data_IF_870425054918
#
_entry.id   IF_870425054918
#
_cell.length_a   1.000
_cell.length_b   1.000
_cell.length_c   1.000
_cell.angle_alpha   90.00
_cell.angle_beta   90.00
_cell.angle_gamma   90.00
#
_symmetry.space_group_name_H-M   'P 1'
#
loop_
_entity.id
_entity.type
_entity.pdbx_description
1 polymer ?
#
# COMPACT_ATOMS: atom_id res chain seq x y z
N UNK A 1 16.90 -12.76 -31.25
CA UNK A 1 17.79 -11.57 -29.96
C UNK A 1 16.58 -10.46 -30.06
N UNK A 2 15.78 -10.10 -29.55
CA UNK A 2 15.12 -8.74 -29.81
C UNK A 2 15.02 -8.48 -28.32
N UNK A 3 15.25 -7.00 -28.09
CA UNK A 3 15.33 -6.63 -26.42
C UNK A 3 14.19 -5.90 -26.60
N UNK A 4 13.32 -6.39 -25.66
CA UNK A 4 11.99 -6.41 -24.68
C UNK A 4 12.41 -5.10 -23.70
N UNK A 5 12.61 -3.54 -24.21
CA UNK A 5 12.32 -2.10 -23.38
C UNK A 5 11.14 -2.02 -23.04
N UNK A 6 11.09 -2.95 -21.59
CA UNK A 6 9.76 -2.56 -20.76
C UNK A 6 10.05 -0.95 -21.40
N UNK A 7 9.01 -0.26 -21.39
CA UNK A 7 8.79 0.93 -21.18
C UNK A 7 7.02 0.98 -20.50
N UNK A 8 7.51 0.67 -18.86
CA UNK A 8 7.03 1.68 -18.09
C UNK A 8 6.21 2.69 -18.13
N UNK A 9 5.33 3.22 -19.38
CA UNK A 9 4.63 4.34 -18.69
C UNK A 9 3.78 4.55 -17.14
N UNK A 10 4.27 3.62 -16.72
CA UNK A 10 3.47 4.34 -15.35
C UNK A 10 3.78 5.90 -15.23
N UNK A 11 2.69 6.25 -15.17
CA UNK A 11 2.45 7.94 -15.43
C UNK A 11 2.36 7.81 -13.57
N UNK A 12 3.52 7.90 -12.94
CA UNK A 12 3.28 8.04 -11.59
C UNK A 12 3.13 9.69 -11.63
N UNK A 13 2.16 10.45 -11.34
CA UNK A 13 1.69 11.74 -11.14
C UNK A 13 2.86 12.01 -10.54
N UNK A 14 3.68 12.93 -11.16
CA UNK A 14 5.03 13.37 -10.57
C UNK A 14 4.47 13.70 -9.06
N UNK A 15 5.05 13.73 -8.13
CA UNK A 15 5.01 14.62 -7.03
C UNK A 15 5.35 15.73 -7.10
N UNK A 16 3.64 16.74 -6.91
CA UNK A 16 3.83 18.04 -7.40
C UNK A 16 5.53 18.50 -6.90
N UNK A 17 6.50 19.20 -7.53
CA UNK A 17 7.43 19.83 -7.33
C UNK A 17 6.70 21.11 -6.69
N UNK A 18 7.51 21.27 -5.24
CA UNK A 18 6.91 22.34 -4.70
C UNK A 18 7.19 23.69 -5.54
N UNK A 19 7.89 23.19 -6.30
CA UNK A 19 8.29 24.51 -7.41
C UNK A 19 6.95 25.20 -8.17
N UNK A 20 6.22 23.84 -8.87
CA UNK A 20 5.41 24.39 -9.64
C UNK A 20 3.63 24.44 -8.81
N UNK A 21 3.36 24.46 -8.15
CA UNK A 21 2.08 25.03 -7.28
C UNK A 21 2.08 26.65 -8.22
N UNK A 22 1.61 27.07 -9.24
CA UNK A 22 1.30 29.01 -9.04
C UNK A 22 -0.05 29.04 -8.30
N UNK A 23 -0.33 29.72 -7.26
CA UNK A 23 -0.79 30.22 -6.83
C UNK A 23 -2.62 30.20 -7.62
N UNK A 24 -3.26 29.10 -8.08
CA UNK A 24 -4.61 29.49 -8.33
C UNK A 24 -5.40 30.67 -7.60
N UNK A 25 -5.42 31.46 -7.92
CA UNK A 25 -5.95 32.42 -7.88
C UNK A 25 -7.61 32.20 -8.00
N UNK A 26 -8.26 31.51 -6.97
CA UNK A 26 -9.66 31.53 -6.92
C UNK A 26 -9.82 32.52 -6.36
N UNK A 27 -10.81 33.45 -7.28
CA UNK A 27 -11.50 34.69 -6.46
C UNK A 27 -12.45 34.26 -5.54
N UNK A 28 -11.70 34.22 -4.45
CA UNK A 28 -12.90 33.67 -2.91
C UNK A 28 -13.20 34.89 -3.27
N UNK A 29 -14.96 35.16 -3.39
CA UNK A 29 -15.50 35.86 -3.16
C UNK A 29 -16.17 35.63 -1.92
N UNK A 30 -15.61 36.36 -1.08
CA UNK A 30 -16.58 36.33 0.68
C UNK A 30 -17.80 36.81 0.68
N UNK A 31 -19.01 36.16 0.89
CA UNK A 31 -20.13 36.58 1.10
C UNK A 31 -19.72 37.61 2.15
N UNK A 32 -19.84 39.00 1.36
CA UNK A 32 -20.44 39.86 2.50
C UNK A 32 -21.51 39.62 3.20
N UNK A 33 -21.35 39.53 4.43
CA UNK A 33 -22.67 39.06 5.15
C UNK A 33 -23.61 40.82 5.20
N UNK A 34 -24.40 41.11 4.79
CA UNK A 34 -25.42 42.03 5.18
C UNK A 34 -25.46 42.33 6.52
N UNK A 35 -25.23 43.58 6.84
CA UNK A 35 -25.07 44.11 8.23
C UNK A 35 -26.50 44.40 8.84
N UNK A 36 -26.92 43.14 9.18
CA UNK A 36 -28.01 43.42 10.52
C UNK A 36 -27.51 44.06 11.41
N UNK A 37 -27.53 45.11 12.15
CA UNK A 37 -26.98 45.79 13.10
C UNK A 37 -27.90 44.81 14.59
N UNK A 38 -27.28 43.61 15.12
CA UNK A 38 -27.76 43.32 16.31
C UNK A 38 -27.01 41.97 16.62
N UNK A 39 -25.81 41.53 16.73
CA UNK A 39 -25.01 41.30 17.72
C UNK A 39 -23.95 41.09 18.01
N UNK A 40 -22.80 41.48 18.46
CA UNK A 40 -21.65 41.63 18.30
C UNK A 40 -20.95 40.10 18.72
N UNK A 41 -20.57 39.46 17.38
CA UNK A 41 -20.37 38.12 17.23
C UNK A 41 -18.73 38.34 17.74
N UNK A 42 -18.95 38.00 19.45
CA UNK A 42 -17.58 37.85 20.34
C UNK A 42 -16.33 36.70 19.31
N UNK A 43 -16.73 35.76 18.31
CA UNK A 43 -15.87 34.70 18.26
C UNK A 43 -14.49 35.32 17.69
N UNK A 44 -13.61 34.80 18.11
CA UNK A 44 -12.26 35.14 17.83
C UNK A 44 -12.07 34.17 15.86
N UNK A 45 -11.81 35.08 15.26
CA UNK A 45 -11.50 35.01 13.48
C UNK A 45 -9.95 34.02 13.82
N UNK A 46 -10.29 32.60 13.71
CA UNK A 46 -9.16 31.60 13.62
C UNK A 46 -8.50 31.54 12.19
N UNK A 47 -7.61 32.21 11.96
CA UNK A 47 -6.76 32.37 10.37
C UNK A 47 -6.04 30.63 10.22
N UNK A 48 -7.41 29.72 9.52
CA UNK A 48 -6.76 28.36 9.17
C UNK A 48 -5.98 28.56 7.91
N UNK A 49 -5.12 27.99 7.71
CA UNK A 49 -4.43 27.76 6.29
C UNK A 49 -5.22 26.96 5.34
N UNK A 50 -5.21 27.60 4.72
CA UNK A 50 -6.21 26.52 2.92
C UNK A 50 -5.80 25.16 2.84
N UNK A 51 -6.33 24.45 2.64
CA UNK A 51 -5.73 23.08 2.24
C UNK A 51 -5.20 23.03 1.42
N UNK A 52 -4.48 22.39 1.36
CA UNK A 52 -3.00 22.06 0.10
C UNK A 52 -4.29 21.64 -1.36
N UNK A 53 -5.12 20.78 -1.03
CA UNK A 53 -5.68 20.04 -1.98
C UNK A 53 -6.88 20.92 -2.47
N UNK A 54 -7.26 21.33 -1.98
CA UNK A 54 -8.78 22.40 -2.16
C UNK A 54 -9.91 21.46 -2.55
N UNK A 55 -10.14 21.68 -3.65
CA UNK A 55 -11.17 20.78 -4.35
C UNK A 55 -10.98 19.39 -5.41
N UNK A 56 -9.50 19.72 -5.20
CA UNK A 56 -8.72 18.56 -6.28
C UNK A 56 -8.98 16.93 -6.23
N UNK A 57 -9.81 16.56 -5.56
CA UNK A 57 -10.25 15.10 -4.99
C UNK A 57 -11.69 15.38 -5.56
N UNK A 58 -12.38 16.36 -5.48
CA UNK A 58 -13.82 16.42 -5.53
C UNK A 58 -14.36 15.86 -7.01
N UNK A 59 -13.89 15.69 -8.25
CA UNK A 59 -13.45 15.21 -9.65
C UNK A 59 -12.58 14.53 -9.83
N UNK A 60 -12.72 13.08 -10.23
CA UNK A 60 -11.22 12.57 -10.57
C UNK A 60 -11.98 11.71 -11.74
N UNK A 61 -11.21 12.33 -13.26
CA UNK A 61 -11.09 11.92 -14.74
C UNK A 61 -11.22 10.32 -14.64
N UNK A 62 -12.46 9.55 -14.85
CA UNK A 62 -12.45 8.21 -14.49
C UNK A 62 -12.63 7.60 -16.33
N UNK A 63 -11.68 6.99 -16.82
CA UNK A 63 -11.26 5.69 -18.34
C UNK A 63 -12.05 4.60 -17.58
N UNK A 64 -13.07 4.05 -17.31
CA UNK A 64 -13.58 2.83 -17.77
C UNK A 64 -12.55 1.86 -18.39
N UNK A 65 -12.49 1.92 -19.37
CA UNK A 65 -11.63 1.50 -20.21
C UNK A 65 -10.53 0.89 -20.06
N UNK A 66 -9.48 1.70 -19.78
CA UNK A 66 -8.11 1.43 -18.92
C UNK A 66 -8.44 0.49 -17.39
N UNK A 67 -9.77 1.34 -16.84
CA UNK A 67 -9.19 -0.42 -15.39
C UNK A 67 -9.86 -1.65 -16.05
N UNK A 68 -10.46 -1.61 -17.02
CA UNK A 68 -10.90 -2.68 -17.49
C UNK A 68 -9.90 -3.60 -18.28
N UNK A 69 -8.85 -2.92 -18.34
CA UNK A 69 -7.91 -3.59 -19.04
C UNK A 69 -6.91 -4.08 -17.91
N UNK A 70 -6.80 -3.14 -17.12
CA UNK A 70 -5.39 -3.14 -15.75
C UNK A 70 -6.46 -3.98 -14.96
N UNK A 71 -7.96 -4.45 -14.68
CA UNK A 71 -8.32 -5.88 -13.92
C UNK A 71 -7.99 -6.73 -14.84
N UNK A 72 -8.14 -6.85 -16.17
CA UNK A 72 -7.92 -8.22 -16.54
C UNK A 72 -6.65 -8.64 -16.78
N UNK A 73 -5.09 -7.68 -16.40
CA UNK A 73 -3.97 -8.33 -16.33
C UNK A 73 -3.86 -8.68 -14.74
N UNK A 74 -4.10 -7.95 -13.94
CA UNK A 74 -4.13 -8.61 -12.65
C UNK A 74 -4.89 -9.94 -12.64
N UNK A 75 -6.08 -9.78 -13.24
CA UNK A 75 -7.02 -11.66 -13.09
C UNK A 75 -5.55 -12.58 -13.84
N UNK A 76 -5.05 -12.11 -14.37
CA UNK A 76 -3.99 -13.35 -15.11
C UNK A 76 -2.68 -13.13 -14.30
N UNK A 77 -2.50 -12.49 -13.67
CA UNK A 77 -1.08 -12.42 -12.84
C UNK A 77 -1.11 -13.13 -11.39
N UNK A 78 -2.63 -12.58 -10.54
CA UNK A 78 -2.94 -13.29 -9.28
C UNK A 78 -2.86 -14.77 -9.36
N UNK A 79 -3.52 -15.91 -10.49
CA UNK A 79 -2.88 -17.44 -10.40
C UNK A 79 -1.71 -17.46 -10.10
N UNK A 80 -0.62 -16.66 -11.30
CA UNK A 80 0.91 -16.79 -11.31
C UNK A 80 1.20 -16.60 -9.89
N UNK A 81 0.81 -15.62 -9.05
CA UNK A 81 1.63 -14.95 -8.03
C UNK A 81 1.06 -16.46 -7.03
N UNK A 82 -0.13 -16.68 -6.82
CA UNK A 82 -0.92 -17.85 -5.97
C UNK A 82 -0.15 -18.95 -6.49
N UNK A 83 0.92 -19.83 -7.66
CA UNK A 83 1.00 -20.60 -7.92
C UNK A 83 2.61 -20.63 -7.27
N UNK A 84 3.46 -19.67 -7.25
CA UNK A 84 4.72 -19.04 -7.05
C UNK A 84 4.49 -19.49 -5.08
N UNK A 85 3.62 -18.66 -5.11
CA UNK A 85 3.07 -19.18 -3.36
C UNK A 85 3.42 -20.56 -2.80
N UNK A 86 2.29 -21.05 -3.70
CA UNK A 86 2.08 -22.54 -2.96
C UNK A 86 2.87 -23.73 -3.68
N UNK A 87 4.15 -23.23 -4.44
CA UNK A 87 4.95 -24.26 -5.14
C UNK A 87 5.60 -25.19 -4.26
N UNK A 88 5.35 -26.34 -4.32
CA UNK A 88 6.00 -27.26 -3.50
C UNK A 88 7.97 -27.64 -3.34
N UNK A 89 8.07 -26.69 -4.45
CA UNK A 89 9.90 -27.08 -4.62
C UNK A 89 10.96 -25.72 -3.61
N UNK A 90 10.00 -24.66 -3.11
CA UNK A 90 10.21 -23.18 -2.13
C UNK A 90 10.09 -23.96 -0.75
N UNK A 91 11.12 -23.52 0.11
CA UNK A 91 11.59 -23.69 1.52
C UNK A 91 10.57 -22.86 2.36
N UNK A 92 10.17 -23.34 3.35
CA UNK A 92 9.50 -22.46 4.38
C UNK A 92 9.84 -21.12 4.60
N UNK A 93 11.01 -21.30 4.56
CA UNK A 93 11.80 -19.40 4.51
C UNK A 93 11.47 -18.84 3.43
N UNK A 94 11.99 -19.09 2.11
CA UNK A 94 11.45 -18.16 1.11
C UNK A 94 9.88 -18.42 0.63
N UNK A 95 9.18 -18.98 1.55
CA UNK A 95 7.82 -18.87 1.31
C UNK A 95 7.23 -17.53 2.23
N UNK A 96 7.83 -17.54 3.28
CA UNK A 96 7.84 -16.77 4.24
C UNK A 96 8.21 -15.20 3.77
N UNK A 97 9.39 -15.23 3.08
CA UNK A 97 10.47 -14.29 2.46
C UNK A 97 9.70 -13.36 1.02
N UNK A 98 8.66 -14.37 0.78
CA UNK A 98 8.09 -13.86 -0.49
C UNK A 98 6.45 -13.18 0.23
N UNK A 99 6.17 -14.04 1.17
CA UNK A 99 4.69 -13.26 1.94
C UNK A 99 5.12 -11.61 2.23
N UNK A 100 6.26 -11.60 2.76
CA UNK A 100 6.67 -10.21 3.16
C UNK A 100 6.75 -9.42 2.20
N UNK A 101 7.42 -10.18 1.02
CA UNK A 101 7.63 -9.15 0.12
C UNK A 101 5.72 -8.43 -0.16
N UNK A 102 4.92 -9.66 -0.24
CA UNK A 102 3.57 -9.25 -0.49
C UNK A 102 2.74 -8.17 0.16
N UNK A 103 3.07 -8.56 1.43
CA UNK A 103 2.29 -7.24 2.25
C UNK A 103 3.60 -6.24 2.08
N UNK A 104 4.70 -6.06 1.56
CA UNK A 104 5.22 -4.86 1.32
C UNK A 104 4.75 -4.08 0.00
N UNK A 105 4.19 -4.78 -0.71
CA UNK A 105 3.61 -4.15 -1.96
C UNK A 105 2.26 -3.81 -1.68
N UNK A 106 1.56 -4.61 -0.68
CA UNK A 106 0.29 -3.61 -0.34
C UNK A 106 -0.87 -5.01 -1.22
N UNK A 107 -0.41 -6.33 -1.58
CA UNK A 107 -1.31 -6.83 -2.24
C UNK A 107 -1.53 -8.20 -2.00
N UNK A 108 -1.06 -8.40 -0.26
CA UNK A 108 -1.01 -9.84 0.37
C UNK A 108 -2.54 -10.16 0.66
N UNK A 109 -3.54 -8.88 0.70
CA UNK A 109 -4.82 -9.17 0.77
C UNK A 109 -5.05 -10.23 0.02
N UNK A 110 -4.79 -10.38 -1.47
CA UNK A 110 -5.62 -11.26 -2.37
C UNK A 110 -5.34 -12.52 -1.89
N UNK A 111 -4.27 -13.24 -1.07
CA UNK A 111 -3.86 -14.01 -0.81
C UNK A 111 -3.89 -15.07 0.27
N UNK A 112 -4.99 -14.02 1.21
CA UNK A 112 -5.08 -14.32 3.03
C UNK A 112 -5.25 -15.35 3.52
N UNK A 113 -5.89 -16.59 2.67
CA UNK A 113 -6.02 -18.10 3.05
C UNK A 113 -5.07 -18.78 2.83
N UNK A 114 -4.08 -18.60 1.33
CA UNK A 114 -2.46 -19.48 1.01
C UNK A 114 -1.78 -19.17 2.25
N UNK A 115 -1.70 -17.82 2.33
CA UNK A 115 -0.49 -17.42 3.27
C UNK A 115 -1.15 -17.51 4.99
N UNK A 116 -2.08 -17.78 5.57
CA UNK A 116 -2.65 -18.68 6.69
C UNK A 116 -2.59 -19.60 6.74
N UNK A 117 -2.61 -20.57 5.74
CA UNK A 117 -2.20 -21.98 5.89
C UNK A 117 -0.74 -22.46 5.34
N UNK A 118 -0.07 -21.37 5.05
CA UNK A 118 2.01 -21.31 4.57
C UNK A 118 1.78 -21.16 6.33
N UNK A 119 1.67 -20.41 6.98
CA UNK A 119 2.38 -19.74 8.15
C UNK A 119 1.31 -20.68 9.30
N UNK A 120 0.58 -21.54 9.32
CA UNK A 120 0.15 -22.28 10.06
C UNK A 120 0.80 -23.65 10.21
N UNK A 121 1.46 -23.93 8.63
CA UNK A 121 2.05 -25.21 8.61
C UNK A 121 3.16 -25.08 9.10
N UNK A 122 4.20 -23.73 8.36
CA UNK A 122 5.45 -23.51 9.48
C UNK A 122 5.68 -23.16 10.19
N UNK A 123 4.54 -22.84 11.23
CA UNK A 123 4.67 -22.19 12.76
C UNK A 123 4.89 -23.81 13.56
N UNK A 124 4.32 -24.72 12.90
CA UNK A 124 4.44 -25.98 13.85
C UNK A 124 5.71 -26.53 13.38
N UNK A 125 6.39 -26.64 12.48
CA UNK A 125 8.18 -26.51 12.42
C UNK A 125 8.83 -25.61 12.79
N UNK A 126 8.43 -24.63 13.65
CA UNK A 126 9.01 -23.09 13.79
C UNK A 126 10.87 -23.21 14.38
N UNK A 127 11.03 -24.26 14.80
CA UNK A 127 12.13 -24.83 16.03
C UNK A 127 13.48 -25.25 14.53
N UNK A 128 12.53 -26.07 13.50
CA UNK A 128 13.27 -26.63 12.03
C UNK A 128 13.98 -25.69 11.30
N UNK A 129 13.10 -24.63 11.18
CA UNK A 129 13.30 -23.83 10.55
C UNK A 129 14.28 -22.57 10.73
N UNK A 130 13.84 -22.25 12.61
CA UNK A 130 14.92 -21.67 12.95
C UNK A 130 16.29 -21.81 13.11
N UNK A 131 16.72 -23.50 13.53
CA UNK A 131 17.70 -24.04 14.26
C UNK A 131 18.69 -23.59 13.16
N UNK A 132 19.57 -23.31 13.35
CA UNK A 132 21.16 -23.18 12.80
C UNK A 132 20.84 -21.72 11.38
N UNK A 133 19.57 -20.98 11.84
CA UNK A 133 19.60 -19.90 10.90
C UNK A 133 20.33 -18.72 11.30
N UNK A 134 21.24 -18.58 11.16
CA UNK A 134 22.05 -17.50 11.48
C UNK A 134 21.86 -15.83 10.85
N UNK A 135 21.43 -16.02 9.88
CA UNK A 135 20.81 -14.49 9.12
C UNK A 135 20.00 -13.91 9.90
N UNK A 136 20.29 -12.34 10.02
CA UNK A 136 19.55 -11.84 11.11
C UNK A 136 18.47 -11.26 10.33
N UNK A 137 18.64 -11.07 9.08
CA UNK A 137 17.27 -10.76 7.99
C UNK A 137 16.46 -11.93 7.88
N UNK A 138 16.63 -12.95 7.38
CA UNK A 138 15.72 -13.99 7.41
C UNK A 138 14.69 -14.27 8.95
N UNK A 139 16.07 -14.13 10.02
CA UNK A 139 15.25 -14.10 11.62
C UNK A 139 14.04 -13.17 12.15
N UNK A 140 14.47 -12.07 11.63
CA UNK A 140 13.91 -10.36 11.59
C UNK A 140 12.35 -10.69 10.66
N UNK A 141 12.57 -10.92 9.41
CA UNK A 141 11.50 -11.56 8.70
C UNK A 141 10.24 -12.18 8.91
N UNK A 142 11.06 -13.44 9.26
CA UNK A 142 10.05 -14.37 10.13
C UNK A 142 9.52 -14.04 11.42
N UNK A 143 10.10 -13.17 12.23
CA UNK A 143 9.69 -12.83 13.23
C UNK A 143 8.47 -11.59 12.57
N UNK A 144 8.75 -10.71 12.52
CA UNK A 144 7.37 -9.72 11.48
C UNK A 144 6.71 -10.42 11.29
N UNK A 145 6.54 -11.09 9.98
CA UNK A 145 5.30 -11.90 9.65
C UNK A 145 4.80 -12.91 10.09
N UNK A 146 5.29 -13.71 11.32
CA UNK A 146 4.57 -14.35 12.10
C UNK A 146 4.06 -13.22 12.72
N UNK A 147 4.58 -12.58 13.70
CA UNK A 147 3.75 -11.87 14.82
C UNK A 147 2.52 -10.98 14.15
N UNK A 148 2.86 -10.76 12.77
CA UNK A 148 1.60 -9.69 11.91
C UNK A 148 0.55 -11.02 12.31
N UNK A 149 0.39 -12.11 11.74
CA UNK A 149 -0.55 -13.40 11.24
C UNK A 149 -0.60 -13.76 12.57
N UNK A 150 -0.60 -13.26 13.76
CA UNK A 150 -1.08 -13.60 15.33
C UNK A 150 -0.33 -14.71 16.05
N UNK A 151 0.55 -15.36 15.41
CA UNK A 151 1.00 -16.60 15.40
C UNK A 151 2.54 -15.73 16.92
N UNK A 152 2.44 -16.77 17.94
CA UNK A 152 3.57 -16.11 19.06
C UNK A 152 4.82 -16.80 19.09
N UNK A 153 5.42 -16.11 17.98
CA UNK A 153 7.40 -16.33 17.54
C UNK A 153 7.57 -15.64 18.98
N UNK A 154 8.79 -17.04 19.62
CA UNK A 154 9.57 -15.89 21.03
C UNK A 154 10.47 -15.02 20.43
N UNK A 155 11.09 -13.60 21.46
CA UNK A 155 12.00 -13.54 20.75
C UNK A 155 13.52 -14.10 20.59
N UNK A 156 13.89 -15.34 21.71
CA UNK A 156 15.13 -15.75 21.56
C UNK A 156 14.78 -16.71 20.99
N UNK A 157 14.57 -16.74 19.78
CA UNK A 157 13.96 -17.80 18.57
C UNK A 157 15.74 -18.14 18.05
#
# INVERSE_FOLDING_TARGET
QVPLCLRTSLSFSPRPSLSLMKPLKQDLSCVKATRSDDLESNRLLTHFVPSLWGDHFLSVPFDRADFDELEREIGALKPLVREVLMSSHSSDKEKIRFIHLLISLGVSYHFDKEIQEILDHSFTKLHDITVGENDLETISIMFEVFRLYGHKMPCDA
#
